data_IF_241671455748
#
_entry.id   IF_241671455748
#
_cell.length_a   1.000
_cell.length_b   1.000
_cell.length_c   1.000
_cell.angle_alpha   90.00
_cell.angle_beta   90.00
_cell.angle_gamma   90.00
#
_symmetry.space_group_name_H-M   'P 1'
#
loop_
_entity.id
_entity.type
_entity.pdbx_description
1 polymer ?
#
# COMPACT_ATOMS: atom_id res chain seq x y z
N UNK A 1 -1.25 -33.72 8.89
CA UNK A 1 -2.47 -32.45 8.85
C UNK A 1 -3.65 -32.65 7.99
N UNK A 2 -4.63 -33.15 9.17
CA UNK A 2 -6.06 -33.12 8.84
C UNK A 2 -6.59 -31.61 7.67
N UNK A 3 -7.32 -31.98 6.25
CA UNK A 3 -7.69 -31.16 5.71
C UNK A 3 -8.85 -29.97 6.58
N UNK A 4 -8.72 -29.25 6.16
CA UNK A 4 -9.95 -28.12 6.96
C UNK A 4 -11.88 -28.81 6.63
N UNK A 5 -12.28 -28.61 7.30
CA UNK A 5 -14.09 -29.61 7.46
C UNK A 5 -14.24 -28.79 5.98
N UNK A 6 -15.37 -28.93 5.53
CA UNK A 6 -15.85 -28.38 4.07
C UNK A 6 -16.71 -27.17 4.77
N UNK A 7 -16.98 -27.02 6.01
CA UNK A 7 -17.89 -25.50 6.52
C UNK A 7 -16.83 -24.54 6.98
N UNK A 8 -15.62 -24.70 7.06
CA UNK A 8 -14.54 -23.85 7.08
C UNK A 8 -13.93 -23.58 5.75
N UNK A 9 -13.96 -24.28 4.73
CA UNK A 9 -14.10 -24.04 3.31
C UNK A 9 -15.01 -22.84 2.55
N UNK A 10 -16.01 -23.47 3.09
CA UNK A 10 -17.01 -22.55 3.02
C UNK A 10 -17.28 -21.16 3.19
N UNK A 11 -16.84 -21.12 4.87
CA UNK A 11 -16.64 -19.76 5.42
C UNK A 11 -15.84 -19.02 5.05
N UNK A 12 -14.74 -19.65 4.45
CA UNK A 12 -13.44 -19.05 4.19
C UNK A 12 -13.45 -18.07 2.46
N UNK A 13 -14.76 -19.27 1.71
CA UNK A 13 -14.64 -18.68 0.55
C UNK A 13 -15.56 -17.63 0.11
N UNK A 14 -16.69 -17.85 1.43
CA UNK A 14 -17.32 -16.44 1.51
C UNK A 14 -16.97 -15.49 2.12
N UNK A 15 -16.00 -15.29 2.74
CA UNK A 15 -15.39 -14.49 3.43
C UNK A 15 -14.47 -13.83 2.66
N UNK A 16 -13.77 -14.39 0.83
CA UNK A 16 -13.28 -14.12 0.36
C UNK A 16 -13.60 -13.10 -1.20
N UNK A 17 -15.43 -14.02 -1.16
CA UNK A 17 -15.88 -13.29 -2.05
C UNK A 17 -16.37 -12.23 -1.57
N UNK A 18 -16.68 -11.54 -0.12
CA UNK A 18 -17.40 -10.54 0.41
C UNK A 18 -15.92 -9.63 0.31
N UNK A 19 -14.91 -9.74 0.49
CA UNK A 19 -13.72 -9.22 0.52
C UNK A 19 -13.67 -8.58 -0.93
N UNK A 20 -13.32 -9.31 -1.87
CA UNK A 20 -13.30 -9.25 -3.22
C UNK A 20 -14.55 -8.48 -3.91
N UNK A 21 -15.28 -8.16 -3.88
CA UNK A 21 -16.54 -7.31 -4.20
C UNK A 21 -16.97 -6.16 -3.15
N UNK A 22 -16.18 -6.22 -1.92
CA UNK A 22 -15.82 -4.49 -0.96
C UNK A 22 -14.60 -4.43 -1.47
N UNK A 23 -13.64 -5.13 -2.24
CA UNK A 23 -12.60 -4.16 -2.42
C UNK A 23 -12.66 -2.92 -3.91
N UNK A 24 -13.69 -4.06 -4.81
CA UNK A 24 -14.03 -3.17 -6.20
C UNK A 24 -14.81 -1.98 -6.01
N UNK A 25 -16.26 -2.36 -5.04
CA UNK A 25 -17.23 -1.11 -4.73
C UNK A 25 -16.00 0.08 -4.48
N UNK A 26 -15.60 -0.24 -2.98
CA UNK A 26 -14.76 0.54 -2.18
C UNK A 26 -14.03 1.80 -3.25
N UNK A 27 -13.29 0.52 -4.28
CA UNK A 27 -12.49 1.61 -5.63
C UNK A 27 -13.36 2.15 -6.23
N UNK A 28 -14.25 1.46 -6.77
CA UNK A 28 -15.27 2.62 -7.81
C UNK A 28 -15.95 3.78 -7.08
N UNK A 29 -17.03 3.19 -6.06
CA UNK A 29 -17.28 4.67 -5.13
C UNK A 29 -17.22 5.23 -3.79
N UNK A 30 -15.81 4.93 -3.50
CA UNK A 30 -15.18 4.71 -2.47
C UNK A 30 -15.62 4.59 -1.12
N UNK A 31 -14.92 4.97 -0.16
CA UNK A 31 -15.74 4.34 1.04
C UNK A 31 -16.67 5.33 1.48
N UNK A 32 -17.57 6.31 1.59
CA UNK A 32 -18.41 6.79 1.66
C UNK A 32 -19.60 6.32 1.01
N UNK A 33 -19.34 6.60 -0.43
CA UNK A 33 -19.97 5.89 -1.67
C UNK A 33 -20.54 4.50 -1.30
N UNK A 34 -20.19 3.69 -0.55
CA UNK A 34 -20.12 2.29 -0.82
C UNK A 34 -21.09 1.61 0.75
N UNK A 35 -22.17 1.60 0.33
CA UNK A 35 -22.63 0.73 1.33
C UNK A 35 -22.79 -0.59 2.18
N UNK A 36 -23.00 -1.40 3.28
CA UNK A 36 -23.12 -2.45 3.30
C UNK A 36 -24.43 -3.41 2.65
N UNK A 37 -25.28 -2.67 2.47
CA UNK A 37 -26.70 -2.91 1.70
C UNK A 37 -26.10 -3.45 0.47
N UNK A 38 -25.02 -2.16 -0.37
CA UNK A 38 -24.42 -2.81 -1.63
C UNK A 38 -23.69 -3.87 -2.13
N UNK A 39 -23.03 -3.85 -0.82
CA UNK A 39 -22.01 -5.06 -0.99
C UNK A 39 -23.28 -6.21 -1.14
N UNK A 40 -23.95 -6.49 0.02
CA UNK A 40 -24.79 -7.64 0.44
C UNK A 40 -26.11 -7.69 -1.35
N UNK A 41 -26.08 -7.08 -1.73
CA UNK A 41 -27.04 -7.36 -2.99
C UNK A 41 -26.28 -7.79 -4.10
N UNK A 42 -24.89 -7.14 -4.30
CA UNK A 42 -23.57 -7.24 -5.08
C UNK A 42 -23.43 -9.07 -4.63
N UNK A 43 -22.83 -9.44 -3.43
CA UNK A 43 -22.33 -10.53 -3.56
C UNK A 43 -23.47 -11.45 -3.62
N UNK A 44 -24.76 -11.22 -3.38
CA UNK A 44 -25.83 -12.47 -2.85
C UNK A 44 -25.83 -13.16 -1.46
N UNK A 45 -24.84 -12.37 -0.58
CA UNK A 45 -24.36 -13.51 0.61
C UNK A 45 -25.65 -12.71 1.58
N UNK A 46 -25.96 -13.31 2.45
CA UNK A 46 -27.32 -12.88 3.54
C UNK A 46 -26.38 -12.22 4.39
N UNK A 47 -27.47 -10.89 5.33
CA UNK A 47 -26.75 -10.16 6.03
C UNK A 47 -26.20 -10.06 7.29
N UNK A 48 -26.76 -12.19 7.95
CA UNK A 48 -26.30 -12.38 9.03
C UNK A 48 -25.09 -12.89 8.29
N UNK A 49 -24.60 -13.56 7.50
CA UNK A 49 -23.49 -14.00 6.94
C UNK A 49 -22.41 -12.85 6.92
N UNK A 50 -22.36 -11.92 6.77
CA UNK A 50 -21.62 -10.75 6.29
C UNK A 50 -21.20 -10.53 7.65
N UNK A 51 -22.58 -9.97 8.20
CA UNK A 51 -21.88 -9.52 10.00
C UNK A 51 -21.26 -10.84 10.86
N UNK A 52 -21.31 -12.61 10.57
CA UNK A 52 -20.10 -13.21 11.21
C UNK A 52 -18.54 -12.91 10.99
N UNK A 53 -18.79 -12.38 9.44
CA UNK A 53 -17.55 -12.08 8.82
C UNK A 53 -16.54 -10.60 9.85
N UNK A 54 -17.75 -9.96 9.40
CA UNK A 54 -17.12 -8.40 9.52
C UNK A 54 -17.98 -7.90 10.61
N UNK A 55 -18.04 -6.89 11.48
CA UNK A 55 -18.67 -6.33 11.96
C UNK A 55 -19.05 -4.91 12.00
N UNK A 56 -19.57 -5.04 10.87
CA UNK A 56 -20.11 -3.65 10.10
C UNK A 56 -19.00 -3.27 8.89
N UNK A 57 -19.59 -1.91 8.27
CA UNK A 57 -18.32 -1.40 7.41
C UNK A 57 -17.04 -0.91 7.41
N UNK A 58 -16.49 -0.41 8.56
CA UNK A 58 -15.59 -0.11 9.34
C UNK A 58 -14.79 -1.34 9.22
N UNK A 59 -15.01 -2.35 10.03
CA UNK A 59 -14.33 -4.16 9.73
C UNK A 59 -14.27 -4.39 8.90
N UNK A 60 -15.15 -4.34 7.74
CA UNK A 60 -14.81 -4.77 6.11
C UNK A 60 -13.89 -4.06 5.55
N UNK A 61 -14.06 -2.30 5.87
CA UNK A 61 -13.10 -1.68 5.42
C UNK A 61 -11.44 -1.95 5.64
N UNK A 62 -11.41 -1.93 6.89
CA UNK A 62 -10.34 -2.53 7.74
C UNK A 62 -9.55 -3.89 6.67
N UNK A 63 -10.72 -4.74 6.59
CA UNK A 63 -9.73 -5.94 5.99
C UNK A 63 -9.69 -6.12 4.42
N UNK A 64 -10.38 -4.69 3.88
CA UNK A 64 -10.36 -4.69 2.42
C UNK A 64 -8.47 -4.07 2.44
N UNK A 65 -8.27 -2.79 3.18
CA UNK A 65 -7.23 -1.90 3.25
C UNK A 65 -6.15 -2.89 3.78
N UNK A 66 -5.88 -4.23 4.92
CA UNK A 66 -5.11 -5.03 4.91
C UNK A 66 -4.72 -5.91 3.40
N UNK A 67 -5.82 -6.30 3.12
CA UNK A 67 -5.07 -7.09 1.63
C UNK A 67 -5.12 -6.51 0.72
N UNK A 68 -5.37 -4.92 0.42
CA UNK A 68 -4.70 -4.06 -0.62
C UNK A 68 -3.02 -3.83 0.03
N UNK A 69 -2.92 -3.67 0.79
CA UNK A 69 -1.50 -3.68 1.81
C UNK A 69 -0.27 -4.64 1.47
N UNK A 70 -0.88 -5.95 1.82
CA UNK A 70 -0.51 -7.30 1.30
C UNK A 70 -0.26 -7.20 -0.30
N UNK A 71 -1.21 -7.02 -1.04
CA UNK A 71 -0.66 -6.90 -2.47
C UNK A 71 -0.33 -5.73 -2.96
N UNK A 72 0.38 -5.10 -2.38
CA UNK A 72 1.44 -3.67 -2.69
C UNK A 72 2.64 -4.06 -2.27
N UNK A 73 2.70 -4.89 -0.74
CA UNK A 73 3.78 -5.34 0.10
C UNK A 73 4.29 -6.49 -1.00
N UNK A 74 3.82 -7.53 -1.77
CA UNK A 74 4.11 -8.24 -2.34
C UNK A 74 4.44 -7.45 -3.77
N UNK A 75 3.59 -6.77 -4.37
CA UNK A 75 4.44 -6.06 -5.55
C UNK A 75 5.74 -5.62 -5.18
N UNK A 76 5.84 -4.60 -4.48
CA UNK A 76 7.15 -4.14 -4.08
C UNK A 76 8.40 -5.28 -4.26
N UNK A 77 7.88 -6.09 -3.32
CA UNK A 77 8.93 -7.23 -2.80
C UNK A 77 9.52 -8.13 -4.28
N UNK A 78 8.44 -8.15 -5.89
CA UNK A 78 8.62 -8.84 -6.83
C UNK A 78 9.37 -7.94 -7.65
N UNK A 79 9.19 -6.26 -7.17
CA UNK A 79 9.50 -5.81 -8.21
C UNK A 79 11.18 -5.16 -7.61
N UNK A 80 11.82 -5.18 -6.35
CA UNK A 80 12.89 -4.88 -6.35
C UNK A 80 14.04 -6.18 -6.86
N UNK A 81 13.13 -7.69 -6.37
CA UNK A 81 14.11 -9.09 -6.79
C UNK A 81 14.75 -9.41 -5.57
N UNK A 82 15.01 -10.74 -5.25
CA UNK A 82 15.91 -11.47 -4.51
C UNK A 82 17.88 -10.92 -4.88
N UNK A 83 18.12 -10.52 -6.40
CA UNK A 83 19.73 -10.34 -6.04
C UNK A 83 20.09 -9.28 -5.90
N UNK A 84 18.85 -8.08 -6.10
CA UNK A 84 19.57 -6.56 -5.68
C UNK A 84 19.02 -6.48 -3.96
N UNK A 85 18.70 -7.20 -3.34
CA UNK A 85 18.63 -7.24 -1.95
C UNK A 85 19.85 -7.11 -0.81
N UNK A 86 21.21 -7.69 -1.92
CA UNK A 86 22.71 -7.14 -1.26
C UNK A 86 22.76 -5.74 -1.54
N UNK A 87 22.64 -4.61 -2.59
CA UNK A 87 22.61 -3.77 -2.49
C UNK A 87 21.57 -2.78 -2.02
N UNK A 88 21.56 -2.18 -0.86
CA UNK A 88 20.30 -1.26 -0.23
C UNK A 88 20.12 0.03 -1.30
N UNK A 89 21.20 0.65 -2.45
CA UNK A 89 21.44 1.62 -2.84
C UNK A 89 20.45 1.80 -4.22
N UNK A 90 20.52 0.32 -4.52
CA UNK A 90 19.65 -0.50 -5.76
C UNK A 90 18.19 -0.87 -5.34
N UNK A 91 18.16 -1.77 -4.21
CA UNK A 91 17.04 -1.87 -3.79
C UNK A 91 16.12 -0.77 -3.56
N UNK A 92 16.21 0.43 -2.57
CA UNK A 92 15.97 1.27 -2.55
C UNK A 92 15.40 2.35 -4.02
N UNK A 93 16.08 1.96 -5.29
CA UNK A 93 15.82 2.78 -6.23
C UNK A 93 14.59 2.17 -6.80
N UNK A 94 14.80 0.45 -6.65
CA UNK A 94 13.92 -0.07 -7.35
C UNK A 94 12.80 -0.10 -6.91
N UNK A 95 12.43 -0.25 -5.24
CA UNK A 95 11.47 -0.06 -4.62
C UNK A 95 10.83 1.18 -4.37
N UNK A 96 11.28 2.30 -5.05
CA UNK A 96 10.72 4.05 -5.26
C UNK A 96 10.12 3.70 -6.62
N UNK A 97 10.63 3.65 -7.73
CA UNK A 97 10.42 3.09 -8.82
C UNK A 97 8.96 2.52 -9.20
N UNK A 98 8.89 1.26 -8.61
CA UNK A 98 7.83 0.70 -8.55
C UNK A 98 6.28 0.66 -7.58
N UNK A 99 6.85 1.51 -6.35
CA UNK A 99 5.81 2.46 -5.82
C UNK A 99 5.00 3.51 -6.22
N UNK A 100 5.86 4.16 -7.28
CA UNK A 100 4.96 4.86 -8.28
C UNK A 100 4.48 4.40 -8.92
N UNK A 101 4.54 3.17 -9.86
CA UNK A 101 3.53 2.85 -10.97
C UNK A 101 2.72 1.88 -10.15
N UNK A 102 2.77 1.52 -9.15
CA UNK A 102 1.78 0.67 -7.92
C UNK A 102 1.07 1.77 -7.38
N UNK A 103 1.05 2.74 -7.30
CA UNK A 103 0.39 3.79 -6.94
C UNK A 103 -0.30 4.20 -7.50
N UNK A 104 -0.35 4.27 -8.93
CA UNK A 104 -1.05 4.55 -10.24
C UNK A 104 -2.42 3.82 -10.27
N UNK A 105 -2.10 2.48 -9.56
CA UNK A 105 -3.78 1.61 -9.67
C UNK A 105 -4.78 2.36 -8.51
N UNK A 106 -5.85 2.35 -9.53
CA UNK A 106 -7.62 2.90 -9.32
C UNK A 106 -7.46 2.35 -7.57
N UNK A 107 -7.39 1.17 -6.73
CA UNK A 107 -7.28 0.39 -6.23
C UNK A 107 -6.75 0.63 -4.76
N UNK A 108 -5.39 0.81 -5.15
CA UNK A 108 -4.42 1.65 -4.33
C UNK A 108 -4.76 2.81 -4.24
N UNK A 109 -4.71 3.78 -5.14
CA UNK A 109 -4.96 5.40 -5.03
C UNK A 109 -6.13 5.54 -4.24
N UNK A 110 -7.64 4.97 -4.59
CA UNK A 110 -8.64 5.56 -3.74
C UNK A 110 -8.64 4.34 -2.77
N UNK A 111 -8.04 3.05 -2.07
CA UNK A 111 -8.27 2.77 -0.96
C UNK A 111 -7.29 3.42 0.07
N UNK A 112 -5.49 3.00 0.04
CA UNK A 112 -4.26 3.28 0.56
C UNK A 112 -4.45 5.10 0.80
N UNK A 113 -4.61 5.54 -0.57
CA UNK A 113 -4.03 7.14 -0.29
C UNK A 113 -5.45 8.37 -0.46
N UNK A 114 -6.40 7.29 -0.66
CA UNK A 114 -7.68 8.73 -0.50
C UNK A 114 -8.24 8.62 0.83
N UNK A 115 -8.91 7.28 0.84
CA UNK A 115 -10.12 6.74 2.32
C UNK A 115 -9.13 6.42 3.64
N UNK A 116 -8.44 5.77 3.47
CA UNK A 116 -7.79 5.33 4.70
C UNK A 116 -6.87 6.69 5.38
N UNK A 117 -6.50 7.64 4.86
CA UNK A 117 -6.12 8.90 6.25
C UNK A 117 -7.39 9.36 6.82
N UNK A 118 -8.85 9.38 5.93
CA UNK A 118 -10.14 9.76 6.68
C UNK A 118 -10.34 8.78 7.27
N UNK A 119 -11.13 7.61 6.74
CA UNK A 119 -11.35 6.53 7.71
C UNK A 119 -10.74 6.06 8.72
N UNK A 120 -9.15 6.04 9.03
CA UNK A 120 -8.22 5.40 10.15
C UNK A 120 -8.31 6.16 11.30
N UNK A 121 -8.15 7.72 10.93
CA UNK A 121 -7.76 9.02 11.76
C UNK A 121 -6.07 8.68 12.05
N UNK A 122 -5.74 9.89 12.32
CA UNK A 122 -4.27 10.04 12.08
C UNK A 122 -3.27 9.15 12.76
N UNK A 123 -3.39 8.48 13.79
CA UNK A 123 -2.79 8.13 15.03
C UNK A 123 -2.60 6.40 14.21
N UNK A 124 -3.92 5.91 13.93
CA UNK A 124 -4.32 4.14 13.27
C UNK A 124 -3.05 4.55 11.89
N UNK A 125 -3.50 5.64 11.17
CA UNK A 125 -2.97 5.69 9.81
C UNK A 125 -1.16 5.79 9.75
N UNK A 126 -0.90 6.71 10.89
CA UNK A 126 0.64 6.18 11.05
C UNK A 126 1.32 5.19 11.69
N UNK A 127 0.88 4.21 12.16
CA UNK A 127 1.02 3.03 12.84
C UNK A 127 0.68 2.15 11.25
N UNK A 128 0.07 2.86 10.33
CA UNK A 128 -0.16 1.18 9.60
C UNK A 128 1.51 1.79 8.21
N UNK A 129 1.19 2.95 8.34
CA UNK A 129 2.54 3.49 7.27
C UNK A 129 3.74 3.15 7.76
N UNK A 130 4.11 2.84 9.51
CA UNK A 130 5.35 2.63 10.32
C UNK A 130 5.38 0.68 9.84
N UNK A 131 4.05 -0.21 9.83
CA UNK A 131 4.37 -1.50 9.91
C UNK A 131 4.41 -1.50 8.50
N UNK A 132 4.54 -1.02 7.34
CA UNK A 132 4.72 -1.87 5.98
C UNK A 132 5.57 -1.07 5.10
N UNK A 133 5.30 0.37 4.55
CA UNK A 133 5.71 0.90 3.84
C UNK A 133 7.11 1.39 4.31
N UNK A 134 7.14 2.23 5.26
CA UNK A 134 7.95 3.42 6.38
C UNK A 134 8.84 2.50 6.95
N UNK A 135 8.42 1.40 7.56
CA UNK A 135 9.46 0.65 8.25
C UNK A 135 10.24 -0.06 7.32
N UNK A 136 10.05 -0.43 6.09
CA UNK A 136 11.18 -1.22 5.18
C UNK A 136 11.84 0.05 4.57
N UNK A 137 11.99 1.44 4.18
CA UNK A 137 12.81 2.64 4.00
C UNK A 137 13.47 3.15 5.40
N UNK A 138 12.86 3.04 6.48
CA UNK A 138 13.63 3.36 7.74
C UNK A 138 14.90 2.10 7.30
N UNK A 139 14.65 1.13 7.65
CA UNK A 139 15.61 -0.48 7.39
C UNK A 139 16.27 0.44 6.29
N UNK A 140 16.30 0.44 5.48
CA UNK A 140 17.17 0.50 3.76
C UNK A 140 17.71 1.86 3.99
N UNK A 141 18.23 2.78 4.41
CA UNK A 141 18.13 3.87 4.69
C UNK A 141 19.14 4.13 6.00
N UNK A 142 18.77 3.51 6.94
CA UNK A 142 20.27 3.27 8.23
C UNK A 142 21.12 2.01 7.75
N UNK A 143 20.48 0.93 7.17
CA UNK A 143 22.00 0.14 5.81
C UNK A 143 23.03 1.30 5.22
N UNK A 144 22.35 2.18 4.07
CA UNK A 144 22.60 3.08 3.81
C UNK A 144 23.85 3.85 4.25
N UNK A 145 23.30 4.34 5.98
CA UNK A 145 24.05 4.98 6.61
C UNK A 145 25.38 4.20 7.00
N UNK A 146 24.85 3.17 7.62
CA UNK A 146 26.49 2.41 7.97
C UNK A 146 27.05 1.92 7.12
N UNK A 147 26.47 2.09 6.09
CA UNK A 147 27.67 2.01 4.54
C UNK A 147 28.69 2.90 4.65
N UNK A 148 28.00 4.30 5.05
CA UNK A 148 28.91 5.63 5.10
C UNK A 148 28.70 6.26 3.70
N UNK A 149 27.62 6.31 3.15
CA UNK A 149 26.41 7.16 1.76
C UNK A 149 26.26 8.51 2.51
N UNK A 150 26.20 8.45 3.84
CA UNK A 150 25.91 9.71 4.48
C UNK A 150 26.03 9.44 6.08
N UNK A 151 25.84 10.26 6.67
CA UNK A 151 25.87 10.48 8.30
C UNK A 151 24.64 9.68 9.30
N UNK A 152 25.10 8.97 9.96
CA UNK A 152 23.91 8.36 10.55
C UNK A 152 23.29 9.29 11.30
N UNK A 153 23.07 10.64 11.30
CA UNK A 153 22.31 11.22 12.44
C UNK A 153 21.18 11.79 11.19
N UNK A 154 21.57 11.73 9.84
CA UNK A 154 20.72 11.93 8.95
C UNK A 154 19.25 10.46 8.45
N UNK A 155 19.50 9.43 8.97
CA UNK A 155 18.89 8.42 8.68
C UNK A 155 17.41 8.59 8.71
N UNK A 156 17.12 8.88 9.97
CA UNK A 156 15.40 9.08 10.23
C UNK A 156 14.86 10.19 9.44
N UNK A 157 15.48 11.57 9.15
CA UNK A 157 15.08 12.58 8.70
C UNK A 157 14.84 12.22 7.19
N UNK A 158 16.25 11.53 7.08
CA UNK A 158 16.11 11.51 5.33
C UNK A 158 14.77 9.99 4.80
N UNK A 159 14.31 8.85 5.97
CA UNK A 159 13.23 8.25 5.84
C UNK A 159 12.21 9.10 5.53
N UNK A 160 12.17 10.02 6.97
CA UNK A 160 10.72 10.44 6.79
C UNK A 160 10.91 11.56 5.24
N UNK A 161 11.21 11.89 5.35
CA UNK A 161 11.49 13.03 3.96
C UNK A 161 11.10 12.09 2.35
N UNK A 162 11.88 10.81 2.33
CA UNK A 162 11.48 10.03 1.31
C UNK A 162 10.40 9.84 1.75
N UNK A 163 9.47 9.25 2.66
CA UNK A 163 8.01 8.55 2.68
C UNK A 163 7.13 9.73 2.09
N UNK A 164 7.40 10.93 3.04
CA UNK A 164 6.41 12.60 2.35
C UNK A 164 6.51 12.62 1.22
N UNK A 165 7.74 12.80 0.59
CA UNK A 165 8.14 12.89 -0.82
C UNK A 165 7.39 11.94 -1.62
N UNK A 166 7.15 10.45 -1.40
CA UNK A 166 6.86 9.27 -2.22
C UNK A 166 5.31 9.24 -2.17
N UNK A 167 5.14 9.63 -1.10
CA UNK A 167 3.13 9.89 -0.53
C UNK A 167 2.55 10.75 -1.30
N UNK A 168 3.21 11.84 -1.32
CA UNK A 168 2.74 13.10 -1.96
C UNK A 168 3.32 13.01 -3.43
N UNK A 169 4.29 12.54 -4.76
CA UNK A 169 3.99 12.33 -6.01
C UNK A 169 2.82 10.91 -6.47
N UNK A 170 2.95 10.23 -5.27
CA UNK A 170 1.45 9.12 -5.58
C UNK A 170 0.33 9.83 -5.64
N UNK A 171 0.09 10.63 -4.65
CA UNK A 171 -1.34 11.44 -4.41
C UNK A 171 -1.19 12.60 -5.92
N UNK A 172 -0.19 13.23 -6.59
CA UNK A 172 -0.03 13.67 -7.83
C UNK A 172 -0.15 13.04 -9.18
N UNK A 173 0.18 11.66 -9.39
CA UNK A 173 0.03 10.85 -9.82
C UNK A 173 -1.61 10.41 -10.30
N UNK A 174 -1.78 10.17 -9.04
CA UNK A 174 -3.49 9.90 -9.16
C UNK A 174 -4.33 11.20 -9.43
N UNK A 175 -3.80 12.09 -9.34
CA UNK A 175 -4.89 13.40 -9.66
C UNK A 175 -4.45 13.90 -11.23
N UNK A 176 -3.48 12.86 -11.85
CA UNK A 176 -3.25 13.71 -13.46
C UNK A 176 -4.44 13.25 -14.40
N UNK A 177 -4.45 13.88 -15.28
CA UNK A 177 -5.17 13.76 -16.49
C UNK A 177 -4.68 12.72 -17.65
N UNK A 178 -3.28 12.60 -17.43
CA UNK A 178 -2.59 12.05 -18.74
C UNK A 178 -1.48 11.29 -17.28
N UNK A 179 -2.14 10.29 -16.41
CA UNK A 179 -1.42 9.69 -15.33
C UNK A 179 -0.42 8.50 -15.97
N UNK A 180 -0.25 8.30 -17.24
CA UNK A 180 0.72 7.49 -18.14
C UNK A 180 1.91 8.66 -17.34
N UNK A 181 1.67 10.27 -18.65
CA UNK A 181 3.20 11.03 -18.62
C UNK A 181 3.18 11.58 -17.38
N UNK A 182 2.33 11.94 -16.42
CA UNK A 182 2.34 11.50 -14.89
C UNK A 182 3.71 10.54 -14.08
N UNK A 183 3.58 9.61 -14.29
CA UNK A 183 4.62 8.37 -13.93
C UNK A 183 5.56 8.37 -14.44
N UNK A 184 5.85 8.35 -16.12
CA UNK A 184 7.49 9.34 -16.62
C UNK A 184 7.92 10.32 -15.77
N UNK A 185 7.00 10.86 -15.37
CA UNK A 185 7.89 12.31 -14.74
C UNK A 185 8.27 12.17 -13.63
N UNK A 186 7.52 11.56 -12.87
CA UNK A 186 7.77 11.14 -11.10
C UNK A 186 8.75 10.46 -11.27
N UNK A 187 9.18 9.83 -12.21
CA UNK A 187 10.07 8.37 -12.00
C UNK A 187 11.35 9.04 -12.33
N UNK A 188 11.45 9.98 -13.31
CA UNK A 188 12.81 10.84 -13.47
C UNK A 188 12.72 11.76 -12.71
N UNK A 189 12.05 12.05 -11.79
CA UNK A 189 12.28 13.23 -10.62
C UNK A 189 13.12 12.45 -9.39
N UNK A 190 12.14 11.04 -8.91
CA UNK A 190 12.48 10.69 -7.84
C UNK A 190 13.80 9.38 -8.07
N UNK A 191 14.09 9.64 -9.48
CA UNK A 191 15.25 8.54 -9.99
C UNK A 191 16.32 9.71 -9.64
N UNK A 192 16.32 11.13 -10.62
CA UNK A 192 17.44 12.35 -9.74
C UNK A 192 17.50 13.06 -8.55
N UNK A 193 16.51 12.70 -7.43
CA UNK A 193 16.58 12.63 -6.10
C UNK A 193 17.51 11.69 -5.35
N UNK A 194 16.97 10.33 -5.98
CA UNK A 194 17.85 9.48 -5.59
C UNK A 194 19.37 9.35 -5.64
N UNK A 195 19.61 9.52 -6.99
CA UNK A 195 21.09 9.70 -7.42
C UNK A 195 21.59 10.84 -6.75
N UNK A 196 21.31 11.92 -6.50
CA UNK A 196 21.41 12.68 -5.25
C UNK A 196 22.40 12.69 -4.23
N UNK A 197 21.09 11.75 -3.69
CA UNK A 197 20.59 11.02 -2.17
C UNK A 197 21.92 10.22 -1.53
N UNK A 198 22.36 9.26 -2.84
CA UNK A 198 23.13 8.29 -2.57
C UNK A 198 24.75 8.49 -3.42
N UNK A 199 24.80 9.36 -3.96
CA UNK A 199 26.50 10.06 -4.07
C UNK A 199 27.34 9.45 -2.72
N UNK A 200 28.40 9.14 -2.90
CA UNK A 200 29.06 9.14 -1.52
C UNK A 200 29.86 10.42 -1.67
N UNK A 201 29.62 10.47 -0.08
CA UNK A 201 30.53 12.06 -0.38
C UNK A 201 32.37 11.89 0.16
#
# INVERSE_FOLDING_TARGET
>A
MNPPSRNVERGAATREHLLGVATRLFAERGYEGTSIDAVLTETGVSRGSLYHHFKGKDALFDAVLEAVELDVGRRLVAAVGTDSSRDPATALRLGCMAWIGIAGDPVVQRILLIDAPGVLGWARWRELDERHAFGKIKQTVAELARDGVFDASMADLFAHVLLASMNEIALLVARADNQRAAIRHARAAVDELLRRLLRPT
#
